data_IF_674771790566
#
_entry.id   IF_674771790566
#
_cell.length_a   1.000
_cell.length_b   1.000
_cell.length_c   1.000
_cell.angle_alpha   90.00
_cell.angle_beta   90.00
_cell.angle_gamma   90.00
#
_symmetry.space_group_name_H-M   'P 1'
#
loop_
_entity.id
_entity.type
_entity.pdbx_description
1 polymer ?
#
# COMPACT_ATOMS: atom_id res chain seq x y z
N UNK A 1 -1.21 6.60 -6.22
CA UNK A 1 0.01 6.95 -6.84
C UNK A 1 0.79 5.51 -6.99
N UNK A 2 2.07 5.75 -7.63
CA UNK A 2 3.50 4.72 -7.90
C UNK A 2 4.42 5.10 -8.09
N UNK A 3 5.15 4.34 -7.07
CA UNK A 3 6.69 4.82 -6.36
C UNK A 3 7.88 3.70 -6.54
N UNK A 4 8.22 3.81 -7.56
CA UNK A 4 9.87 2.94 -7.85
C UNK A 4 10.36 3.19 -6.51
N UNK A 5 11.18 2.02 -6.03
CA UNK A 5 12.04 2.12 -4.83
C UNK A 5 13.32 0.64 -4.95
N UNK A 6 14.12 1.56 -4.68
CA UNK A 6 15.47 0.35 -4.90
C UNK A 6 15.97 -0.25 -3.13
N UNK A 7 15.60 -1.71 -3.36
CA UNK A 7 15.89 -2.49 -2.05
C UNK A 7 16.45 -3.22 -2.27
N UNK A 8 18.04 -3.23 -1.57
CA UNK A 8 18.96 -4.58 -1.32
C UNK A 8 19.20 -4.84 -2.82
N UNK A 9 19.47 -4.28 -3.66
CA UNK A 9 19.45 -4.52 -5.15
C UNK A 9 18.85 -4.83 -5.93
N UNK A 10 17.57 -5.24 -5.50
CA UNK A 10 16.04 -5.39 -5.91
C UNK A 10 15.06 -4.08 -6.18
N UNK A 11 15.01 -3.92 -7.74
CA UNK A 11 13.61 -3.06 -7.72
C UNK A 11 12.55 -3.11 -7.60
N UNK A 12 12.11 -2.84 -6.44
CA UNK A 12 10.38 -2.91 -6.00
C UNK A 12 9.68 -1.28 -6.60
N UNK A 13 8.29 -1.90 -6.73
CA UNK A 13 7.47 -0.35 -7.04
C UNK A 13 6.30 -0.93 -6.25
N UNK A 14 6.06 0.43 -5.59
CA UNK A 14 5.61 0.30 -4.29
C UNK A 14 4.26 1.34 -5.06
N UNK A 15 2.76 0.78 -5.20
CA UNK A 15 1.60 1.39 -4.98
C UNK A 15 0.87 1.66 -3.98
N UNK A 16 0.61 3.29 -4.24
CA UNK A 16 -0.66 3.45 -2.84
C UNK A 16 -1.67 4.18 -3.46
N UNK A 17 -2.78 3.39 -2.88
CA UNK A 17 -4.18 3.39 -3.20
C UNK A 17 -4.66 3.99 -2.17
N UNK A 18 -5.74 4.80 -2.16
CA UNK A 18 -6.91 5.44 -1.23
C UNK A 18 -7.73 4.50 -1.13
N UNK A 19 -8.30 4.52 0.16
CA UNK A 19 -9.11 2.85 0.46
C UNK A 19 -10.28 3.39 1.05
N UNK A 20 -11.53 3.78 0.19
CA UNK A 20 -12.65 3.84 0.44
C UNK A 20 -13.24 2.98 1.75
N UNK A 21 -13.16 3.66 2.83
CA UNK A 21 -14.41 2.22 3.94
C UNK A 21 -16.06 3.01 3.25
N UNK A 22 -16.39 2.06 3.12
CA UNK A 22 -17.95 2.09 2.70
C UNK A 22 -18.78 2.55 4.40
N UNK A 23 -19.58 3.41 4.24
CA UNK A 23 -20.42 3.81 5.50
C UNK A 23 -21.86 3.66 5.28
N UNK A 24 -22.61 2.84 6.54
CA UNK A 24 -23.85 3.50 6.65
C UNK A 24 -24.89 4.33 7.02
N UNK A 25 -23.78 5.94 7.48
CA UNK A 25 -24.06 6.78 7.51
C UNK A 25 -23.52 8.15 7.07
N UNK A 26 -24.36 8.90 6.10
CA UNK A 26 -23.44 9.74 5.48
C UNK A 26 -22.95 11.26 5.49
N UNK A 27 -23.41 11.55 7.23
CA UNK A 27 -23.19 12.87 7.60
C UNK A 27 -21.63 13.07 8.32
N UNK A 28 -20.80 12.09 7.96
CA UNK A 28 -19.49 12.23 8.68
C UNK A 28 -18.23 12.15 7.41
N UNK A 29 -17.86 12.91 7.86
CA UNK A 29 -16.67 13.43 6.23
C UNK A 29 -15.55 12.32 7.15
N UNK A 30 -15.63 11.13 5.91
CA UNK A 30 -14.29 10.02 5.20
C UNK A 30 -13.20 10.40 6.14
N UNK A 31 -12.89 9.38 6.96
CA UNK A 31 -11.39 8.89 7.28
C UNK A 31 -10.71 8.46 5.89
N UNK A 32 -10.15 9.13 5.23
CA UNK A 32 -9.59 8.24 4.15
C UNK A 32 -8.30 7.94 4.57
N UNK A 33 -8.31 6.27 4.12
CA UNK A 33 -7.07 5.20 4.59
C UNK A 33 -6.80 5.30 3.07
N UNK A 34 -5.54 4.95 3.45
CA UNK A 34 -4.28 4.38 2.17
C UNK A 34 -3.85 2.65 2.71
N UNK A 35 -4.41 2.20 1.40
CA UNK A 35 -3.69 0.79 1.23
C UNK A 35 -2.19 0.75 0.61
N UNK A 36 -1.61 -0.34 0.74
CA UNK A 36 0.10 0.09 -0.48
C UNK A 36 -0.03 -1.63 -0.81
N UNK A 37 0.11 -2.04 -2.13
CA UNK A 37 0.82 -2.68 -2.55
C UNK A 37 2.41 -3.15 -3.30
N UNK A 38 2.84 -3.80 -3.19
CA UNK A 38 4.07 -3.97 -3.69
C UNK A 38 4.52 -4.91 -4.67
N UNK A 39 4.88 -4.81 -6.10
CA UNK A 39 5.05 -5.22 -7.69
C UNK A 39 6.70 -5.55 -7.67
N UNK A 40 7.35 -6.71 -7.71
CA UNK A 40 8.58 -7.24 -8.44
C UNK A 40 9.27 -6.28 -9.89
N UNK A 41 7.63 -6.27 -10.23
CA UNK A 41 7.73 -5.33 -11.81
C UNK A 41 6.97 -4.82 -11.70
N UNK A 42 7.39 -3.81 -12.92
CA UNK A 42 6.08 -2.59 -12.75
C UNK A 42 5.31 -2.65 -13.65
N UNK A 43 4.24 -2.43 -12.90
CA UNK A 43 2.90 -2.35 -13.02
C UNK A 43 2.65 -1.74 -14.75
N UNK A 44 1.86 -2.81 -15.80
CA UNK A 44 1.58 -2.34 -16.77
C UNK A 44 0.09 -1.18 -17.06
N UNK A 45 -0.48 -1.59 -15.92
CA UNK A 45 -1.77 -1.18 -15.68
C UNK A 45 -2.16 -1.01 -14.58
N UNK A 46 -2.79 0.32 -14.28
CA UNK A 46 -3.47 0.53 -12.69
C UNK A 46 -4.06 0.21 -12.12
N UNK A 47 -4.55 -1.31 -13.01
CA UNK A 47 -5.57 -1.85 -11.75
C UNK A 47 -4.92 -3.09 -11.81
N UNK A 48 -3.37 -3.53 -12.30
CA UNK A 48 -2.89 -4.31 -11.33
C UNK A 48 -3.09 -4.35 -9.92
N UNK A 49 -3.24 -5.83 -9.77
CA UNK A 49 -3.05 -6.35 -7.94
C UNK A 49 -2.17 -6.79 -7.98
N UNK A 50 -0.87 -5.88 -7.05
CA UNK A 50 0.29 -6.24 -6.47
C UNK A 50 -0.44 -7.26 -4.91
N UNK A 51 0.93 -7.57 -4.51
CA UNK A 51 1.02 -7.96 -2.97
C UNK A 51 0.63 -6.79 -2.17
N UNK A 52 -0.58 -7.06 -1.39
CA UNK A 52 -1.36 -6.17 -0.64
C UNK A 52 -0.01 -6.18 1.05
N UNK A 53 0.47 -5.30 1.77
CA UNK A 53 0.82 -5.45 2.80
C UNK A 53 0.02 -5.73 3.47
N UNK A 54 -0.24 -6.74 4.62
CA UNK A 54 -1.13 -7.06 5.49
C UNK A 54 -0.28 -6.73 6.66
N UNK A 55 -1.57 -6.66 7.94
CA UNK A 55 -0.91 -7.18 9.14
C UNK A 55 -0.65 -7.87 9.92
N UNK A 56 -0.63 -7.89 11.25
CA UNK A 56 -0.51 -9.48 12.27
C UNK A 56 -1.29 -10.72 11.79
N UNK A 57 -2.51 -9.44 12.18
CA UNK A 57 -4.06 -10.53 11.41
C UNK A 57 -3.75 -11.23 10.18
N UNK A 58 -3.48 -10.67 9.36
CA UNK A 58 -3.47 -11.08 7.59
C UNK A 58 -4.58 -10.43 6.89
N UNK A 59 -4.70 -8.98 7.68
CA UNK A 59 -5.78 -8.51 7.30
C UNK A 59 -4.78 -7.17 6.09
N UNK A 60 -5.41 -6.86 4.91
CA UNK A 60 -4.88 -5.57 4.35
C UNK A 60 -4.75 -3.98 5.46
N UNK A 61 -3.46 -3.91 5.72
CA UNK A 61 -2.99 -2.73 6.50
C UNK A 61 -3.70 -1.51 5.96
N UNK A 62 -4.32 -0.59 6.62
CA UNK A 62 -4.66 0.71 6.06
C UNK A 62 -4.12 1.56 7.11
N UNK A 63 -3.47 2.82 6.44
CA UNK A 63 -2.73 3.73 7.13
C UNK A 63 -3.38 5.04 6.38
N UNK A 64 -3.13 5.87 7.70
CA UNK A 64 -3.89 7.48 7.65
C UNK A 64 -3.34 8.69 6.82
N UNK A 65 -1.61 7.96 6.07
CA UNK A 65 -1.29 9.04 5.14
C UNK A 65 -0.44 7.95 4.14
N UNK A 66 -0.31 8.22 2.81
CA UNK A 66 0.44 7.74 1.89
C UNK A 66 2.33 7.57 2.40
N UNK A 67 2.13 8.48 3.24
CA UNK A 67 3.52 8.42 3.23
C UNK A 67 4.02 7.52 4.17
N UNK A 68 3.24 7.10 5.35
CA UNK A 68 3.32 6.08 6.20
C UNK A 68 3.04 4.70 5.60
N UNK A 69 2.13 4.73 4.79
CA UNK A 69 2.22 3.40 3.73
C UNK A 69 3.29 3.07 2.90
N UNK A 70 4.19 4.10 2.49
CA UNK A 70 5.21 3.58 1.86
C UNK A 70 6.91 3.39 2.56
N UNK A 71 6.40 4.06 4.19
CA UNK A 71 7.87 3.83 4.57
C UNK A 71 7.20 2.28 5.70
N UNK A 72 6.32 2.07 5.74
CA UNK A 72 5.94 0.69 6.58
C UNK A 72 6.38 -0.19 5.42
N UNK A 73 5.91 -0.26 4.08
CA UNK A 73 6.05 -1.66 2.97
C UNK A 73 7.49 -1.51 2.79
N UNK A 74 8.60 -0.56 2.70
CA UNK A 74 9.82 -0.03 2.63
C UNK A 74 10.44 -1.33 3.84
N UNK A 75 10.05 -1.59 4.70
CA UNK A 75 10.54 -1.89 5.96
C UNK A 75 10.63 -3.56 6.28
N UNK A 76 8.91 -3.52 5.40
CA UNK A 76 8.14 -5.38 5.52
C UNK A 76 9.18 -5.90 4.43
N UNK A 77 9.54 -5.40 3.61
CA UNK A 77 10.30 -6.14 1.68
C UNK A 77 11.45 -6.00 2.66
N UNK A 78 12.26 -5.15 3.27
CA UNK A 78 13.31 -4.89 4.13
C UNK A 78 13.82 -6.00 4.85
N UNK A 79 12.57 -6.81 5.61
CA UNK A 79 12.85 -7.78 6.38
C UNK A 79 12.14 -9.10 6.16
N UNK A 80 11.32 -9.26 4.64
CA UNK A 80 11.28 -10.29 3.97
C UNK A 80 12.03 -10.74 3.27
N UNK A 81 13.62 -10.08 2.72
CA UNK A 81 14.65 -10.45 1.89
C UNK A 81 15.68 -10.67 2.67
#
# INVERSE_FOLDING_TARGET
MIEKQTIRDRDVWLKVDPYKVERSNPQIIPTEYFTVSFFSNEPEVESDRGEFIKDEDGNIKLFESPVAALTYARKSIEQQA
#
